data_IF_636691409176
#
_entry.id   IF_636691409176
#
_cell.length_a   1.000
_cell.length_b   1.000
_cell.length_c   1.000
_cell.angle_alpha   90.00
_cell.angle_beta   90.00
_cell.angle_gamma   90.00
#
_symmetry.space_group_name_H-M   'P 1'
#
loop_
_entity.id
_entity.type
_entity.pdbx_description
1 polymer ?
#
# COMPACT_ATOMS: atom_id res chain seq x y z
N UNK A 1 -57.57 -19.33 62.61
CA UNK A 1 -56.43 -19.66 63.12
C UNK A 1 -55.60 -20.85 61.67
N UNK A 2 -55.15 -20.36 60.67
CA UNK A 2 -54.19 -21.08 60.27
C UNK A 2 -53.04 -19.97 59.74
N UNK A 3 -52.25 -20.47 60.33
CA UNK A 3 -50.94 -20.15 59.92
C UNK A 3 -49.76 -20.71 58.80
N UNK A 4 -49.56 -19.84 57.68
CA UNK A 4 -48.86 -20.22 56.61
C UNK A 4 -47.41 -19.73 56.78
N UNK A 5 -46.72 -20.78 57.37
CA UNK A 5 -45.11 -20.27 57.16
C UNK A 5 -44.54 -20.57 56.03
N UNK A 6 -44.20 -19.79 55.36
CA UNK A 6 -43.30 -19.67 54.38
C UNK A 6 -41.70 -19.63 54.70
N UNK A 7 -41.17 -20.47 54.60
CA UNK A 7 -39.66 -21.03 54.56
C UNK A 7 -39.04 -19.99 53.52
N UNK A 8 -38.04 -19.06 53.71
CA UNK A 8 -37.52 -18.77 52.57
C UNK A 8 -36.32 -19.45 52.28
N UNK A 9 -36.39 -20.29 51.80
CA UNK A 9 -35.39 -21.33 51.10
C UNK A 9 -34.77 -20.67 50.07
N UNK A 10 -33.91 -19.53 50.25
CA UNK A 10 -33.25 -18.93 49.14
C UNK A 10 -32.07 -19.70 48.86
N UNK A 11 -32.34 -20.08 47.74
CA UNK A 11 -31.20 -21.19 46.51
C UNK A 11 -29.75 -20.52 46.72
N UNK A 12 -29.36 -21.50 47.44
CA UNK A 12 -27.48 -21.40 47.79
C UNK A 12 -27.07 -21.99 46.25
N UNK A 13 -27.06 -20.69 45.50
CA UNK A 13 -25.88 -21.03 44.19
C UNK A 13 -24.90 -20.92 44.11
N UNK A 14 -24.03 -21.22 45.60
CA UNK A 14 -22.91 -21.51 45.00
C UNK A 14 -22.33 -22.80 44.78
N UNK A 15 -22.99 -23.80 45.58
CA UNK A 15 -23.08 -25.14 45.53
C UNK A 15 -23.46 -25.98 44.13
N UNK A 16 -24.23 -25.26 43.62
CA UNK A 16 -24.87 -25.27 42.06
C UNK A 16 -23.38 -24.96 40.94
N UNK A 17 -22.74 -24.05 41.17
CA UNK A 17 -21.55 -23.41 40.29
C UNK A 17 -20.55 -24.36 40.74
N UNK A 18 -20.11 -24.90 42.21
CA UNK A 18 -19.20 -25.25 42.55
C UNK A 18 -19.31 -27.09 42.09
N UNK A 19 -20.59 -27.47 41.52
CA UNK A 19 -20.50 -28.71 40.95
C UNK A 19 -20.03 -28.96 39.26
N UNK A 20 -20.74 -27.28 38.83
CA UNK A 20 -21.06 -27.54 37.31
C UNK A 20 -19.43 -27.32 37.11
N UNK A 21 -18.32 -26.82 37.98
CA UNK A 21 -16.62 -26.83 37.51
C UNK A 21 -16.03 -28.13 37.76
N UNK A 22 -16.76 -29.34 37.93
CA UNK A 22 -15.98 -30.03 37.80
C UNK A 22 -16.03 -30.95 37.22
N UNK A 23 -16.47 -30.74 36.18
CA UNK A 23 -16.82 -32.11 34.85
C UNK A 23 -15.25 -31.27 34.14
N UNK A 24 -14.66 -31.84 34.45
CA UNK A 24 -13.06 -32.13 33.11
C UNK A 24 -13.02 -32.10 31.45
N UNK A 25 -13.57 -30.84 30.97
CA UNK A 25 -13.96 -30.91 29.30
C UNK A 25 -12.87 -31.55 28.89
N UNK A 26 -13.31 -32.14 27.98
CA UNK A 26 -11.90 -32.87 26.81
C UNK A 26 -11.08 -32.26 26.15
N UNK A 27 -9.85 -32.23 26.15
CA UNK A 27 -8.93 -31.63 25.52
C UNK A 27 -8.43 -31.18 24.54
N UNK A 28 -9.98 -31.85 23.45
CA UNK A 28 -10.10 -31.53 22.10
C UNK A 28 -10.65 -30.43 21.70
N UNK A 29 -11.52 -30.11 22.85
CA UNK A 29 -12.00 -28.57 22.93
C UNK A 29 -11.10 -27.51 22.82
N UNK A 30 -10.21 -27.62 23.34
CA UNK A 30 -9.29 -26.51 23.68
C UNK A 30 -8.81 -25.76 22.74
N UNK A 31 -8.75 -26.28 21.33
CA UNK A 31 -8.01 -25.93 20.19
C UNK A 31 -8.89 -25.18 19.41
N UNK A 32 -10.47 -25.17 19.57
CA UNK A 32 -11.24 -24.32 18.93
C UNK A 32 -11.48 -22.78 19.50
N UNK A 33 -11.63 -22.05 17.77
CA UNK A 33 -11.51 -20.78 18.03
C UNK A 33 -12.65 -19.54 18.82
N UNK A 34 -14.02 -20.73 19.05
CA UNK A 34 -14.59 -20.11 20.24
C UNK A 34 -14.75 -21.66 21.14
N UNK A 35 -14.17 -21.41 22.51
CA UNK A 35 -13.86 -22.01 23.18
C UNK A 35 -15.33 -21.86 24.38
N UNK A 36 -15.84 -23.20 24.75
CA UNK A 36 -16.62 -22.59 26.05
C UNK A 36 -16.00 -22.10 27.18
N UNK A 37 -16.53 -21.20 27.72
CA UNK A 37 -15.65 -21.05 29.29
C UNK A 37 -16.68 -21.56 30.38
N UNK A 38 -16.08 -22.40 31.15
CA UNK A 38 -17.09 -22.54 32.51
C UNK A 38 -17.79 -21.47 33.01
N UNK A 39 -18.44 -21.90 33.99
CA UNK A 39 -19.55 -20.93 34.37
C UNK A 39 -18.65 -20.03 35.13
N UNK A 40 -17.89 -20.90 35.95
CA UNK A 40 -16.19 -19.43 36.90
C UNK A 40 -15.87 -18.42 36.03
N UNK A 41 -15.30 -19.31 35.09
CA UNK A 41 -14.39 -18.68 34.11
C UNK A 41 -14.86 -17.09 33.63
N UNK A 42 -16.32 -17.25 33.08
CA UNK A 42 -17.52 -16.62 32.48
C UNK A 42 -17.69 -15.47 32.99
N UNK A 43 -18.08 -15.67 34.51
CA UNK A 43 -18.59 -14.95 35.77
C UNK A 43 -17.06 -14.21 35.85
N UNK A 44 -16.11 -14.50 36.28
CA UNK A 44 -14.78 -13.99 36.45
C UNK A 44 -14.48 -13.13 35.26
N UNK A 45 -14.79 -12.95 33.79
CA UNK A 45 -14.59 -12.05 32.85
C UNK A 45 -15.34 -11.40 32.68
N UNK A 46 -16.54 -12.05 33.28
CA UNK A 46 -17.51 -10.44 33.44
C UNK A 46 -17.27 -9.77 34.95
N UNK A 47 -17.10 -9.68 36.03
CA UNK A 47 -16.40 -8.91 36.64
C UNK A 47 -15.63 -8.30 36.06
N UNK A 48 -14.28 -8.67 35.60
CA UNK A 48 -13.30 -7.85 35.52
C UNK A 48 -13.83 -7.02 34.09
N UNK A 49 -14.39 -7.39 33.31
CA UNK A 49 -15.29 -6.26 32.64
C UNK A 49 -16.22 -5.54 32.58
N UNK A 50 -17.01 -5.47 33.46
CA UNK A 50 -17.59 -4.70 34.68
C UNK A 50 -17.02 -3.65 35.51
N UNK A 51 -15.71 -4.16 36.32
CA UNK A 51 -14.80 -3.29 36.74
C UNK A 51 -13.59 -2.63 35.67
N UNK A 52 -14.26 -2.83 34.81
CA UNK A 52 -13.02 -1.63 33.93
C UNK A 52 -13.93 -0.88 33.30
N UNK A 53 -13.34 0.21 33.74
CA UNK A 53 -13.79 2.10 33.27
C UNK A 53 -13.93 1.76 32.02
N UNK A 54 -14.75 1.86 31.59
CA UNK A 54 -15.09 2.20 30.03
C UNK A 54 -14.64 3.18 29.35
N UNK A 55 -13.66 3.79 28.62
CA UNK A 55 -13.05 4.56 28.17
C UNK A 55 -14.55 5.26 26.92
N UNK A 56 -14.85 6.25 27.21
CA UNK A 56 -16.16 7.07 26.42
C UNK A 56 -15.59 6.96 25.23
N UNK A 57 -14.64 7.09 25.04
CA UNK A 57 -13.55 7.07 23.16
C UNK A 57 -13.83 5.74 22.59
N UNK A 58 -14.79 5.22 22.21
CA UNK A 58 -14.25 4.26 22.04
C UNK A 58 -13.64 3.67 20.60
N UNK A 59 -12.29 2.98 20.58
CA UNK A 59 -11.48 2.97 19.34
C UNK A 59 -13.08 3.41 17.45
N UNK A 60 -12.71 3.81 16.78
CA UNK A 60 -13.21 3.98 15.44
C UNK A 60 -14.23 2.61 15.16
N UNK A 61 -12.75 1.69 15.45
CA UNK A 61 -13.14 0.16 14.79
C UNK A 61 -14.08 -0.47 15.45
N UNK A 62 -14.91 0.70 16.70
CA UNK A 62 -16.03 -0.34 17.51
C UNK A 62 -17.58 0.31 17.30
N UNK A 63 -17.31 1.28 16.05
CA UNK A 63 -18.59 2.47 16.15
C UNK A 63 -19.22 1.53 14.67
N UNK A 64 -20.52 1.04 14.87
CA UNK A 64 -21.22 0.20 13.31
C UNK A 64 -21.62 0.96 12.34
N UNK A 65 -21.74 2.57 13.07
CA UNK A 65 -21.96 3.39 12.37
C UNK A 65 -21.15 3.70 10.86
N UNK A 66 -19.84 3.36 11.40
CA UNK A 66 -18.50 3.83 10.09
C UNK A 66 -18.58 2.91 9.59
N UNK A 67 -18.90 1.51 9.63
CA UNK A 67 -18.53 0.29 8.92
C UNK A 67 -19.90 -0.12 8.22
N UNK A 68 -20.95 0.74 9.14
CA UNK A 68 -22.29 1.01 7.77
C UNK A 68 -22.13 1.88 6.57
N UNK A 69 -21.39 3.15 6.75
CA UNK A 69 -21.42 4.18 6.39
C UNK A 69 -20.41 4.27 5.19
N UNK A 70 -19.32 3.34 5.28
CA UNK A 70 -18.23 2.42 3.99
C UNK A 70 -19.05 1.65 3.24
N UNK A 71 -19.95 0.59 4.11
CA UNK A 71 -20.44 -0.19 3.11
C UNK A 71 -21.55 0.49 1.92
N UNK A 72 -22.35 1.45 2.59
CA UNK A 72 -23.17 2.58 1.96
C UNK A 72 -22.47 2.81 0.75
N UNK A 73 -21.24 3.78 0.91
CA UNK A 73 -20.04 4.87 0.56
C UNK A 73 -19.85 3.40 -0.93
N UNK A 74 -19.45 2.37 -0.70
CA UNK A 74 -19.13 1.10 -1.76
C UNK A 74 -20.31 0.96 -2.63
N UNK A 75 -21.66 0.55 -1.97
CA UNK A 75 -22.79 0.62 -2.54
C UNK A 75 -23.12 1.72 -3.33
N UNK A 76 -23.42 2.83 -3.21
CA UNK A 76 -23.66 4.17 -3.48
C UNK A 76 -22.70 4.11 -4.94
N UNK A 77 -21.28 4.32 -4.59
CA UNK A 77 -20.08 4.16 -5.78
C UNK A 77 -20.29 2.93 -7.03
N UNK A 78 -20.94 1.92 -6.86
CA UNK A 78 -21.70 0.38 -7.37
C UNK A 78 -22.07 1.07 -8.03
N UNK A 79 -23.29 1.15 -7.63
CA UNK A 79 -24.67 1.88 -7.99
C UNK A 79 -24.32 3.12 -8.92
N UNK A 80 -23.74 4.34 -8.67
CA UNK A 80 -23.19 5.23 -9.68
C UNK A 80 -22.73 4.76 -11.21
N UNK A 81 -21.39 3.50 -11.12
CA UNK A 81 -21.25 2.89 -12.19
C UNK A 81 -22.33 2.21 -13.16
N UNK A 82 -23.14 1.37 -12.22
CA UNK A 82 -24.18 0.70 -13.20
C UNK A 82 -25.24 2.04 -13.78
N UNK A 83 -25.20 2.98 -12.95
CA UNK A 83 -26.35 3.97 -13.88
C UNK A 83 -25.09 4.76 -14.90
N UNK A 84 -24.01 4.75 -15.16
CA UNK A 84 -23.02 5.20 -15.68
C UNK A 84 -23.13 4.51 -16.97
N UNK A 85 -23.27 2.98 -16.55
CA UNK A 85 -22.90 1.84 -18.15
C UNK A 85 -24.12 1.82 -18.51
N UNK A 86 -25.23 1.88 -18.32
CA UNK A 86 -26.51 1.29 -18.62
C UNK A 86 -26.91 2.53 -19.32
N UNK A 87 -26.29 4.32 -18.63
CA UNK A 87 -26.27 5.22 -20.02
C UNK A 87 -25.76 5.44 -20.58
N UNK A 88 -24.41 4.69 -20.75
CA UNK A 88 -23.48 4.44 -22.11
C UNK A 88 -24.18 3.36 -22.66
N UNK A 89 -24.74 1.98 -22.22
CA UNK A 89 -25.39 1.58 -23.60
C UNK A 89 -26.00 2.02 -23.98
N UNK A 90 -27.50 2.41 -23.30
CA UNK A 90 -28.25 3.31 -24.33
C UNK A 90 -27.95 4.34 -25.30
N UNK A 91 -26.94 5.05 -25.37
CA UNK A 91 -26.15 6.15 -26.01
C UNK A 91 -25.69 5.09 -27.18
N UNK A 92 -25.10 3.52 -26.99
CA UNK A 92 -24.11 3.15 -27.97
C UNK A 92 -25.41 1.95 -28.65
N UNK A 93 -26.40 1.56 -28.28
CA UNK A 93 -27.61 1.29 -28.74
C UNK A 93 -27.84 1.12 -30.28
N UNK A 94 -27.42 2.44 -30.47
CA UNK A 94 -27.89 2.69 -32.06
C UNK A 94 -26.41 3.55 -32.80
N UNK A 95 -25.10 3.33 -32.43
CA UNK A 95 -23.87 3.38 -32.64
C UNK A 95 -23.49 2.24 -33.16
N UNK A 96 -23.09 2.12 -34.48
CA UNK A 96 -22.80 1.12 -35.43
C UNK A 96 -20.96 1.45 -35.31
N UNK A 97 -20.43 0.83 -34.34
CA UNK A 97 -19.28 0.75 -33.90
C UNK A 97 -18.26 -0.01 -35.79
N UNK A 98 -19.25 -1.01 -35.87
CA UNK A 98 -18.26 -1.97 -37.28
C UNK A 98 -18.40 -0.69 -38.38
N UNK A 99 -17.80 -0.02 -38.22
CA UNK A 99 -17.85 1.29 -39.61
C UNK A 99 -16.70 0.55 -40.04
N UNK A 100 -16.75 -0.16 -41.47
CA UNK A 100 -15.74 -1.10 -41.74
C UNK A 100 -13.56 -0.30 -41.77
N UNK A 101 -13.37 -1.17 -40.80
CA UNK A 101 -12.26 -0.54 -39.91
C UNK A 101 -11.25 0.44 -40.79
N UNK A 102 -11.16 1.52 -40.76
CA UNK A 102 -9.95 2.25 -41.44
C UNK A 102 -10.90 3.62 -42.01
N UNK A 103 -12.11 4.05 -41.17
CA UNK A 103 -12.51 5.11 -42.02
C UNK A 103 -12.63 6.27 -40.43
N UNK A 104 -12.86 5.67 -39.08
CA UNK A 104 -12.22 6.46 -38.02
C UNK A 104 -10.71 6.84 -38.34
N UNK A 105 -10.47 7.79 -38.07
CA UNK A 105 -8.90 8.46 -37.46
C UNK A 105 -8.53 7.97 -35.93
N UNK A 106 -9.48 7.07 -35.70
CA UNK A 106 -9.13 6.51 -34.10
C UNK A 106 -7.54 5.59 -34.19
N UNK A 107 -7.42 4.49 -35.00
CA UNK A 107 -5.70 4.44 -35.28
C UNK A 107 -4.73 5.85 -35.05
N UNK A 108 -4.76 6.61 -36.38
CA UNK A 108 -3.96 7.68 -35.85
C UNK A 108 -3.76 8.11 -34.89
N UNK A 109 -5.26 9.08 -34.65
CA UNK A 109 -5.15 9.33 -32.70
C UNK A 109 -4.84 8.44 -31.90
N UNK A 110 -4.50 7.31 -31.85
CA UNK A 110 -4.39 6.23 -31.10
C UNK A 110 -2.78 6.30 -31.16
N UNK A 111 -1.96 6.34 -32.08
CA UNK A 111 -0.12 6.32 -32.52
C UNK A 111 -0.33 7.81 -32.17
N UNK A 112 -0.95 8.67 -32.18
CA UNK A 112 -0.21 10.41 -31.68
C UNK A 112 -0.39 10.25 -30.11
N UNK A 113 -1.23 9.48 -29.36
CA UNK A 113 -1.43 9.35 -28.00
C UNK A 113 -0.28 8.79 -27.64
N UNK A 114 0.01 7.43 -27.94
CA UNK A 114 1.35 6.92 -27.94
C UNK A 114 2.60 7.35 -28.05
N UNK A 115 3.15 8.50 -29.35
CA UNK A 115 3.92 9.47 -29.14
C UNK A 115 3.51 10.23 -28.29
N UNK A 116 2.51 10.93 -27.83
CA UNK A 116 2.69 11.80 -26.85
C UNK A 116 2.72 10.91 -25.46
N UNK A 117 2.59 10.08 -25.18
CA UNK A 117 2.74 9.44 -24.01
C UNK A 117 4.55 9.15 -23.71
N UNK A 118 5.00 9.06 -24.49
CA UNK A 118 6.34 8.78 -24.95
C UNK A 118 6.85 10.21 -24.67
N UNK A 119 6.89 11.04 -25.51
CA UNK A 119 7.02 12.39 -25.03
C UNK A 119 7.18 13.21 -23.84
N UNK A 120 5.89 13.05 -22.99
CA UNK A 120 5.53 13.03 -21.58
C UNK A 120 6.23 12.38 -20.75
N UNK A 121 6.47 11.05 -21.17
CA UNK A 121 7.86 9.89 -20.30
C UNK A 121 8.97 10.74 -19.71
N UNK A 122 9.31 11.35 -21.18
CA UNK A 122 10.69 11.85 -21.24
C UNK A 122 11.05 13.21 -20.78
N UNK A 123 10.02 14.10 -21.06
CA UNK A 123 9.66 15.15 -20.52
C UNK A 123 10.00 15.34 -18.98
N UNK A 124 9.09 14.31 -18.17
CA UNK A 124 8.98 14.30 -16.81
C UNK A 124 10.59 13.65 -16.21
N UNK A 125 10.78 12.96 -17.48
CA UNK A 125 12.32 12.05 -17.13
C UNK A 125 13.59 13.23 -16.96
N UNK A 126 13.30 14.08 -17.62
CA UNK A 126 14.61 15.03 -17.94
C UNK A 126 14.24 16.11 -16.79
N UNK A 127 13.16 16.41 -16.67
CA UNK A 127 12.71 17.67 -15.64
C UNK A 127 13.54 17.27 -14.51
N UNK A 128 13.13 15.83 -14.16
CA UNK A 128 13.54 15.26 -12.53
C UNK A 128 14.85 14.80 -12.41
N UNK A 129 15.66 14.58 -13.92
CA UNK A 129 17.09 14.57 -14.03
C UNK A 129 17.71 15.90 -13.98
N UNK A 130 17.30 17.35 -14.52
CA UNK A 130 17.76 18.48 -14.19
C UNK A 130 17.10 18.76 -12.95
N UNK A 131 16.45 18.55 -12.15
CA UNK A 131 15.91 19.13 -11.16
C UNK A 131 17.18 18.35 -9.92
N UNK A 132 17.53 16.73 -9.72
CA UNK A 132 18.53 15.90 -9.32
C UNK A 132 19.73 16.50 -9.50
N UNK A 133 19.99 16.97 -10.48
CA UNK A 133 21.32 17.34 -10.79
C UNK A 133 21.58 18.13 -10.37
N UNK A 134 20.68 19.61 -10.19
CA UNK A 134 20.95 20.96 -8.90
C UNK A 134 21.10 20.84 -7.77
N UNK A 135 20.06 19.69 -7.34
CA UNK A 135 19.89 19.47 -5.86
C UNK A 135 21.41 19.06 -5.39
N UNK A 136 21.80 17.96 -6.62
CA UNK A 136 23.08 17.09 -6.08
C UNK A 136 24.09 18.16 -6.04
N UNK A 137 23.98 19.13 -7.09
CA UNK A 137 25.16 20.54 -7.14
C UNK A 137 24.63 21.37 -5.74
N UNK A 138 23.69 21.41 -5.37
CA UNK A 138 23.49 22.20 -4.03
C UNK A 138 24.02 21.36 -2.93
N UNK A 139 23.44 20.36 -2.34
CA UNK A 139 24.05 19.63 -1.77
C UNK A 139 25.00 19.46 -2.07
N UNK A 140 26.43 18.86 -2.69
CA UNK A 140 27.67 18.89 -3.16
C UNK A 140 28.15 20.67 -2.32
N UNK A 141 27.04 21.60 -2.76
CA UNK A 141 27.52 22.77 -2.27
C UNK A 141 27.61 23.59 -0.58
N UNK A 142 25.97 22.41 -0.29
CA UNK A 142 25.82 22.77 1.17
C UNK A 142 27.23 22.06 2.01
N UNK A 143 27.54 20.41 1.12
CA UNK A 143 28.42 19.25 1.84
C UNK A 143 29.77 19.89 2.04
N UNK A 144 30.03 21.25 0.78
CA UNK A 144 31.31 22.26 0.92
C UNK A 144 30.96 23.42 1.61
N UNK A 145 31.31 23.01 3.11
CA UNK A 145 31.23 24.00 4.42
C UNK A 145 32.14 25.20 3.98
N UNK A 146 31.48 26.32 4.54
CA UNK A 146 32.36 27.25 4.19
C UNK A 146 34.33 27.30 4.02
N UNK A 147 35.08 27.27 3.09
CA UNK A 147 36.58 26.88 3.77
C UNK A 147 36.99 26.61 2.48
N UNK A 148 37.37 27.09 1.38
CA UNK A 148 38.21 27.35 0.29
C UNK A 148 38.07 26.36 -0.59
N UNK A 149 38.04 27.07 -2.22
CA UNK A 149 37.75 26.13 -3.25
C UNK A 149 39.11 24.97 -3.37
N UNK A 150 39.07 23.76 -2.88
CA UNK A 150 39.58 22.20 -3.27
C UNK A 150 39.31 21.78 -4.51
N UNK A 151 40.24 22.00 -5.28
CA UNK A 151 40.34 21.57 -6.68
C UNK A 151 40.15 19.66 -6.69
N UNK A 152 39.67 19.42 -7.02
CA UNK A 152 39.38 17.85 -7.21
C UNK A 152 40.78 17.05 -7.06
N UNK A 153 40.91 16.18 -5.54
CA UNK A 153 42.29 15.48 -5.43
C UNK A 153 42.56 14.77 -7.47
N UNK A 154 43.84 15.00 -7.63
CA UNK A 154 44.11 14.20 -8.74
C UNK A 154 44.05 12.38 -8.42
N UNK A 155 43.27 11.46 -8.95
CA UNK A 155 43.31 10.15 -8.48
C UNK A 155 44.50 9.48 -9.23
N UNK A 156 45.42 8.79 -7.89
CA UNK A 156 46.50 8.01 -8.02
C UNK A 156 46.21 6.71 -7.84
N UNK A 157 45.63 6.19 -9.15
CA UNK A 157 45.31 4.93 -9.44
C UNK A 157 46.85 4.06 -9.69
N UNK A 158 46.63 3.39 -8.42
CA UNK A 158 48.08 2.11 -8.15
C UNK A 158 47.28 1.02 -9.88
N UNK A 159 48.32 1.00 -10.19
CA UNK A 159 48.23 -0.01 -11.69
C UNK A 159 49.00 -1.19 -10.86
N UNK A 160 47.81 -1.83 -10.81
CA UNK A 160 47.94 -3.57 -10.10
C UNK A 160 47.61 -4.38 -11.62
N UNK A 161 48.97 -4.92 -12.22
CA UNK A 161 48.86 -5.71 -13.49
C UNK A 161 48.18 -6.95 -13.60
N UNK A 162 47.51 -7.44 -14.30
CA UNK A 162 47.00 -8.25 -14.62
C UNK A 162 46.01 -8.57 -15.81
N UNK A 163 46.92 -9.41 -16.56
CA UNK A 163 46.45 -9.94 -18.18
C UNK A 163 44.88 -10.44 -18.35
N UNK A 164 43.68 -10.02 -19.22
CA UNK A 164 43.20 -11.27 -19.60
C UNK A 164 42.69 -10.35 -21.15
N UNK A 165 42.75 -11.17 -22.38
CA UNK A 165 42.47 -10.28 -23.56
C UNK A 165 41.32 -10.73 -24.41
N UNK A 166 40.35 -10.27 -24.54
CA UNK A 166 39.47 -10.42 -24.96
C UNK A 166 38.69 -9.15 -26.26
N UNK A 167 39.11 -9.72 -27.25
CA UNK A 167 38.72 -8.20 -28.68
C UNK A 167 37.24 -7.97 -28.50
N UNK A 168 36.98 -6.71 -28.41
CA UNK A 168 36.25 -5.86 -28.96
C UNK A 168 37.18 -4.58 -29.24
N UNK A 169 37.83 -3.87 -29.67
CA UNK A 169 38.19 -2.20 -29.94
C UNK A 169 37.55 -1.93 -30.67
N UNK A 170 36.48 -1.10 -30.36
CA UNK A 170 35.72 0.43 -30.98
C UNK A 170 35.78 1.32 -30.15
N UNK A 171 37.12 1.96 -31.12
CA UNK A 171 36.67 3.71 -30.34
C UNK A 171 36.62 3.67 -28.70
N UNK A 172 37.17 3.63 -28.14
CA UNK A 172 38.02 4.46 -27.18
C UNK A 172 38.94 6.14 -26.90
N UNK A 173 39.56 6.02 -28.52
CA UNK A 173 40.45 6.96 -28.57
C UNK A 173 39.97 8.28 -28.95
N UNK A 174 38.39 8.21 -29.04
CA UNK A 174 37.60 9.37 -29.42
C UNK A 174 36.34 9.79 -28.47
N UNK A 175 36.38 8.80 -27.75
CA UNK A 175 35.00 9.48 -26.92
C UNK A 175 36.08 10.23 -26.04
N UNK A 176 35.87 11.85 -26.01
CA UNK A 176 36.02 12.90 -25.00
C UNK A 176 35.58 12.33 -23.83
N UNK A 177 36.82 11.60 -22.83
CA UNK A 177 36.85 12.00 -21.23
C UNK A 177 36.51 13.14 -20.97
N UNK A 178 35.74 13.53 -19.98
CA UNK A 178 35.11 14.95 -19.83
C UNK A 178 33.67 15.59 -20.10
N UNK A 179 32.34 14.28 -19.95
CA UNK A 179 30.83 14.67 -19.89
C UNK A 179 31.02 14.41 -18.11
N UNK A 180 31.21 14.88 -17.15
CA UNK A 180 31.04 14.07 -15.73
C UNK A 180 29.69 14.07 -15.59
N UNK A 181 29.73 12.29 -15.54
CA UNK A 181 28.56 11.79 -15.00
C UNK A 181 26.97 11.84 -15.35
N UNK A 182 26.50 11.08 -15.72
CA UNK A 182 24.90 10.70 -15.84
C UNK A 182 24.61 10.71 -17.05
N UNK A 183 24.61 10.80 -18.29
CA UNK A 183 23.74 10.23 -19.28
C UNK A 183 23.58 9.29 -19.70
N UNK A 184 24.31 8.23 -19.72
CA UNK A 184 24.35 7.55 -20.38
C UNK A 184 23.22 6.53 -19.07
N UNK A 185 23.69 6.64 -17.66
CA UNK A 185 23.02 5.88 -16.27
C UNK A 185 21.64 6.82 -16.65
N UNK A 186 21.36 7.87 -16.87
CA UNK A 186 20.23 8.06 -17.01
C UNK A 186 19.03 8.06 -17.73
N UNK A 187 19.70 7.61 -19.23
CA UNK A 187 19.53 6.74 -20.37
C UNK A 187 18.76 5.10 -19.78
N UNK A 188 19.58 4.65 -19.07
CA UNK A 188 19.57 3.05 -18.59
C UNK A 188 18.51 3.36 -17.51
N UNK A 189 18.40 4.51 -16.30
CA UNK A 189 17.21 4.63 -15.97
C UNK A 189 15.70 4.85 -16.22
N UNK A 190 15.81 5.45 -17.48
CA UNK A 190 14.85 5.23 -18.02
C UNK A 190 14.21 4.23 -18.98
N UNK A 191 15.19 3.36 -19.61
CA UNK A 191 14.94 2.57 -20.53
C UNK A 191 14.35 0.73 -19.26
N UNK A 192 15.31 1.32 -18.28
CA UNK A 192 14.93 -0.14 -17.28
C UNK A 192 13.37 0.50 -16.24
N UNK A 193 12.47 1.42 -16.92
CA UNK A 193 11.51 1.94 -16.18
C UNK A 193 11.16 2.07 -15.11
N UNK A 194 12.84 2.91 -14.12
CA UNK A 194 12.68 2.75 -12.77
C UNK A 194 12.12 4.14 -12.26
N UNK A 195 11.10 5.14 -13.06
CA UNK A 195 11.61 6.30 -12.85
C UNK A 195 9.35 6.53 -12.48
N UNK A 196 8.94 5.13 -12.65
CA UNK A 196 7.49 5.03 -12.17
C UNK A 196 6.60 4.41 -11.15
N UNK A 197 7.13 5.31 -10.16
CA UNK A 197 6.49 5.30 -8.71
C UNK A 197 5.85 6.53 -8.47
N UNK A 198 4.45 6.16 -8.45
CA UNK A 198 3.36 7.14 -8.12
C UNK A 198 3.97 7.58 -6.52
#
# INVERSE_FOLDING_TARGET
ADEFSGSDDEPNTDDEIAAAGGVKKSKKTAKRKHRATDAVHFGQALQGLLSTSAPTSLPLALKPEVARRKNEEALEKRARKVLTVEKKEKEDLGRVRDVIGGWGGESERALRKVAQRGVVKLFNAIQQAQMGAKEKEEEVKALRGTGKPTLPAPSLEKKVKGKAKGKNKDNELGRAKDDPLGKDDFLDMIRSGGIVSR
#
